data_IF_563331997811
#
_entry.id   IF_563331997811
#
_cell.length_a   1.000
_cell.length_b   1.000
_cell.length_c   1.000
_cell.angle_alpha   90.00
_cell.angle_beta   90.00
_cell.angle_gamma   90.00
#
_symmetry.space_group_name_H-M   'P 1'
#
loop_
_entity.id
_entity.type
_entity.pdbx_description
1 polymer ?
#
# COMPACT_ATOMS: atom_id res chain seq x y z
N UNK A 1 0.11 -15.37 -37.71
CA UNK A 1 -0.77 -15.76 -37.00
C UNK A 1 -1.68 -14.42 -37.86
N UNK A 2 -3.52 -14.95 -38.19
CA UNK A 2 -4.04 -13.69 -38.72
C UNK A 2 -4.16 -12.58 -38.07
N UNK A 3 -4.76 -11.64 -37.66
CA UNK A 3 -5.00 -10.50 -37.65
C UNK A 3 -6.57 -11.13 -36.19
N UNK A 4 -7.37 -11.71 -36.93
CA UNK A 4 -8.28 -11.99 -35.90
C UNK A 4 -7.94 -12.56 -34.64
N UNK A 5 -7.05 -13.77 -34.96
CA UNK A 5 -6.63 -14.95 -34.22
C UNK A 5 -5.89 -14.27 -32.97
N UNK A 6 -4.93 -13.04 -33.31
CA UNK A 6 -4.19 -11.93 -32.58
C UNK A 6 -5.59 -11.29 -31.57
N UNK A 7 -6.38 -10.78 -31.64
CA UNK A 7 -7.56 -10.11 -31.40
C UNK A 7 -7.95 -10.94 -30.59
N UNK A 8 -8.65 -12.32 -30.67
CA UNK A 8 -8.89 -13.38 -29.37
C UNK A 8 -7.70 -13.48 -28.89
N UNK A 9 -6.70 -13.65 -29.01
CA UNK A 9 -5.71 -13.77 -28.29
C UNK A 9 -5.60 -12.83 -27.14
N UNK A 10 -5.85 -11.34 -27.35
CA UNK A 10 -5.58 -10.50 -27.00
C UNK A 10 -6.99 -10.00 -25.28
N UNK A 11 -7.89 -10.53 -26.34
CA UNK A 11 -9.37 -10.81 -25.59
C UNK A 11 -9.14 -11.46 -24.08
N UNK A 12 -8.87 -13.06 -24.57
CA UNK A 12 -8.41 -13.79 -23.65
C UNK A 12 -7.46 -13.41 -22.60
N UNK A 13 -6.13 -12.78 -23.18
CA UNK A 13 -5.56 -12.51 -21.86
C UNK A 13 -5.89 -10.98 -21.21
N UNK A 14 -6.89 -10.57 -21.68
CA UNK A 14 -7.66 -9.10 -21.09
C UNK A 14 -8.48 -10.13 -19.65
N UNK A 15 -8.88 -10.66 -19.97
CA UNK A 15 -10.27 -11.69 -19.20
C UNK A 15 -9.41 -12.49 -18.16
N UNK A 16 -7.95 -13.18 -18.91
CA UNK A 16 -7.22 -13.84 -17.51
C UNK A 16 -6.54 -13.22 -16.69
N UNK A 17 -5.87 -11.65 -16.85
CA UNK A 17 -5.48 -10.67 -16.21
C UNK A 17 -6.43 -9.96 -15.61
N UNK A 18 -7.18 -9.73 -16.01
CA UNK A 18 -8.54 -9.36 -14.97
C UNK A 18 -9.02 -10.40 -13.59
N UNK A 19 -9.36 -11.83 -13.71
CA UNK A 19 -9.15 -12.56 -13.47
C UNK A 19 -8.64 -12.85 -12.38
N UNK A 20 -7.03 -12.98 -12.28
CA UNK A 20 -5.66 -12.82 -11.41
C UNK A 20 -5.63 -12.16 -10.80
N UNK A 21 -5.57 -10.90 -11.22
CA UNK A 21 -5.53 -9.47 -10.60
C UNK A 21 -6.60 -9.39 -8.89
N UNK A 22 -8.09 -9.66 -9.57
CA UNK A 22 -8.80 -9.78 -8.68
C UNK A 22 -8.75 -10.85 -7.25
N UNK A 23 -8.22 -11.98 -7.90
CA UNK A 23 -7.84 -13.06 -6.92
C UNK A 23 -6.75 -12.66 -5.91
N UNK A 24 -5.26 -11.89 -6.30
CA UNK A 24 -4.54 -11.49 -5.96
C UNK A 24 -5.18 -10.45 -4.77
N UNK A 25 -5.86 -9.35 -5.49
CA UNK A 25 -6.52 -8.49 -4.23
C UNK A 25 -6.93 -8.91 -2.90
N UNK A 26 -7.60 -10.10 -3.34
CA UNK A 26 -8.48 -10.86 -2.14
C UNK A 26 -7.89 -11.43 -0.90
N UNK A 27 -6.27 -11.55 -1.39
CA UNK A 27 -5.19 -12.80 -1.20
C UNK A 27 -5.39 -13.91 -1.58
N UNK A 28 -6.19 -13.92 -2.47
CA UNK A 28 -5.79 -15.42 -2.82
C UNK A 28 -5.68 -15.74 -3.92
N UNK A 29 -4.32 -15.44 -4.07
CA UNK A 29 -3.60 -15.62 -5.60
C UNK A 29 -3.57 -17.62 -6.06
N UNK A 30 -4.50 -17.07 -7.21
CA UNK A 30 -4.19 -18.50 -8.03
C UNK A 30 -3.08 -19.05 -8.33
N UNK A 31 -1.89 -18.14 -9.24
CA UNK A 31 -1.12 -18.17 -10.09
C UNK A 31 0.06 -16.94 -9.61
N UNK A 32 1.25 -17.71 -9.13
CA UNK A 32 2.93 -17.14 -8.99
C UNK A 32 2.90 -15.41 -9.66
N UNK A 33 3.18 -14.89 -9.10
CA UNK A 33 3.45 -13.41 -9.64
C UNK A 33 4.33 -13.37 -11.00
N UNK A 34 5.12 -14.49 -11.29
CA UNK A 34 6.34 -14.64 -12.57
C UNK A 34 5.27 -14.99 -13.88
N UNK A 35 4.12 -15.84 -13.57
CA UNK A 35 3.27 -16.32 -14.66
C UNK A 35 2.33 -15.23 -14.97
N UNK A 36 1.70 -14.32 -13.70
CA UNK A 36 1.24 -13.13 -14.54
C UNK A 36 2.21 -11.96 -14.74
N UNK A 37 3.12 -11.64 -14.84
CA UNK A 37 4.23 -10.85 -15.48
C UNK A 37 4.21 -11.35 -16.89
N UNK A 38 4.56 -12.59 -17.15
CA UNK A 38 4.56 -12.96 -18.43
C UNK A 38 3.35 -13.36 -19.38
N UNK A 39 1.75 -13.25 -18.41
CA UNK A 39 0.99 -12.85 -19.21
C UNK A 39 0.78 -11.67 -19.70
N UNK A 40 1.19 -10.80 -18.69
CA UNK A 40 1.05 -9.19 -19.00
C UNK A 40 1.73 -8.67 -20.00
N UNK A 41 2.90 -8.86 -20.09
CA UNK A 41 4.21 -9.03 -21.15
C UNK A 41 3.68 -9.26 -22.22
N UNK A 42 2.75 -10.41 -22.31
CA UNK A 42 2.31 -10.68 -23.61
C UNK A 42 0.71 -10.06 -24.43
N UNK A 43 0.28 -9.59 -23.25
CA UNK A 43 -0.41 -9.01 -23.50
C UNK A 43 -0.25 -7.24 -24.07
N UNK A 44 0.71 -6.76 -23.75
CA UNK A 44 1.02 -5.62 -24.27
C UNK A 44 1.76 -5.93 -25.29
N UNK A 45 2.52 -6.55 -25.82
CA UNK A 45 3.30 -7.08 -26.84
C UNK A 45 2.34 -6.91 -28.28
N UNK A 46 0.67 -7.69 -27.59
CA UNK A 46 0.10 -8.06 -28.80
C UNK A 46 -1.11 -6.68 -28.93
N UNK A 47 -0.87 -5.81 -27.84
CA UNK A 47 -2.10 -4.70 -27.90
C UNK A 47 -1.22 -3.84 -28.79
N UNK A 48 -0.11 -3.54 -28.73
CA UNK A 48 1.18 -2.50 -29.31
C UNK A 48 1.04 -3.05 -30.87
N UNK A 49 1.41 -4.55 -31.03
CA UNK A 49 0.75 -4.76 -32.24
C UNK A 49 -0.17 -4.92 -33.46
N UNK A 50 -1.23 -4.49 -32.52
CA UNK A 50 -2.47 -4.33 -32.93
C UNK A 50 -3.23 -2.98 -33.16
N UNK A 51 -2.23 -2.15 -32.46
CA UNK A 51 -2.52 -0.80 -32.38
C UNK A 51 -3.73 -0.50 -31.30
N UNK A 52 -3.75 -0.91 -30.34
CA UNK A 52 -4.64 -0.78 -29.50
C UNK A 52 -4.94 0.98 -28.80
N UNK A 53 -6.39 1.08 -29.04
CA UNK A 53 -5.84 2.72 -27.85
C UNK A 53 -4.89 2.70 -26.32
N UNK A 54 -4.77 3.55 -26.03
CA UNK A 54 -4.46 3.77 -24.48
C UNK A 54 -5.16 3.59 -23.52
N UNK A 55 -7.01 4.48 -24.02
CA UNK A 55 -8.28 4.12 -23.30
C UNK A 55 -8.67 2.98 -23.20
N UNK A 56 -8.42 1.55 -24.28
CA UNK A 56 -8.91 0.60 -24.12
C UNK A 56 -7.86 -0.44 -23.66
N UNK A 57 -6.56 -0.14 -22.98
CA UNK A 57 -5.82 -1.04 -22.68
C UNK A 57 -5.63 -0.90 -20.92
N UNK A 58 -5.37 -2.33 -20.57
CA UNK A 58 -5.04 -2.90 -18.97
C UNK A 58 -3.71 -2.23 -18.89
N UNK A 59 -2.42 -1.98 -19.61
CA UNK A 59 -1.26 -1.34 -18.87
C UNK A 59 -1.21 0.46 -19.11
N UNK A 60 -2.50 0.82 -18.80
CA UNK A 60 -2.49 2.29 -19.19
C UNK A 60 -2.20 3.16 -17.38
N UNK A 61 -2.54 1.87 -16.10
CA UNK A 61 -2.70 2.46 -15.07
C UNK A 61 -2.13 1.83 -14.18
N UNK A 62 -0.09 1.45 -13.86
CA UNK A 62 -0.36 0.84 -12.50
C UNK A 62 -0.64 1.01 -11.37
N UNK A 63 -1.00 -0.19 -10.96
CA UNK A 63 -1.64 0.32 -9.48
C UNK A 63 -2.96 1.48 -9.35
N UNK A 64 -4.30 1.66 -10.30
CA UNK A 64 -4.84 2.69 -10.02
C UNK A 64 -5.68 2.26 -8.84
N UNK A 65 -5.31 2.60 -7.63
CA UNK A 65 -5.83 2.63 -6.27
C UNK A 65 -4.95 3.87 -5.57
N UNK A 66 -4.88 4.87 -6.09
CA UNK A 66 -5.36 6.33 -5.39
C UNK A 66 -6.92 6.17 -6.19
N UNK A 67 -7.61 5.99 -5.30
CA UNK A 67 -8.91 6.23 -5.18
C UNK A 67 -9.00 7.71 -5.43
N UNK A 68 -9.27 8.22 -6.42
CA UNK A 68 -9.72 9.56 -6.46
C UNK A 68 -11.13 9.63 -5.60
N UNK A 69 -11.50 10.09 -4.77
CA UNK A 69 -12.63 10.47 -3.71
C UNK A 69 -12.07 10.05 -2.29
N UNK A 70 -10.70 10.40 -2.00
CA UNK A 70 -10.85 9.91 -0.59
C UNK A 70 -10.56 11.70 -0.33
N UNK A 71 -11.75 12.08 0.35
CA UNK A 71 -11.73 13.38 1.20
C UNK A 71 -11.54 12.95 2.99
N UNK A 72 -10.92 14.38 2.82
CA UNK A 72 -10.31 14.41 4.98
C UNK A 72 -11.62 14.73 5.25
N UNK A 73 -11.80 13.78 6.30
CA UNK A 73 -12.97 13.32 7.24
C UNK A 73 -12.41 14.12 8.87
N UNK A 74 -13.20 14.38 9.06
CA UNK A 74 -13.10 14.95 10.56
C UNK A 74 -13.54 14.02 11.72
N UNK A 75 -12.29 13.36 12.58
CA UNK A 75 -13.06 12.47 13.17
C UNK A 75 -13.91 12.96 14.42
N UNK A 76 -15.08 12.12 14.69
CA UNK A 76 -16.10 12.61 15.91
C UNK A 76 -15.50 12.59 17.39
N UNK A 77 -14.33 11.95 17.53
CA UNK A 77 -13.41 12.08 18.60
C UNK A 77 -12.03 12.30 17.98
N UNK A 78 -10.92 13.12 18.60
CA UNK A 78 -10.17 13.36 18.66
C UNK A 78 -9.06 12.13 18.76
N UNK A 79 -8.31 11.74 17.89
CA UNK A 79 -7.42 10.48 17.94
C UNK A 79 -6.04 11.27 18.77
N UNK A 80 -5.71 10.94 20.10
CA UNK A 80 -4.71 11.00 20.52
C UNK A 80 -3.08 10.44 20.33
N UNK A 81 -2.15 11.07 20.38
CA UNK A 81 -0.83 10.12 20.20
C UNK A 81 -0.46 9.52 21.11
N UNK A 82 0.43 8.68 20.66
CA UNK A 82 0.87 7.83 22.08
C UNK A 82 2.58 8.66 22.24
N UNK A 83 2.39 8.76 23.46
CA UNK A 83 4.13 9.09 23.70
C UNK A 83 5.23 8.39 23.38
N UNK A 84 6.21 8.76 22.98
CA UNK A 84 7.72 7.45 22.23
C UNK A 84 8.55 7.98 23.59
N UNK A 85 8.94 6.93 23.66
CA UNK A 85 10.55 7.10 24.45
C UNK A 85 11.31 6.54 23.37
N UNK A 86 12.60 7.57 23.41
CA UNK A 86 13.44 7.90 22.08
C UNK A 86 14.79 7.46 22.21
N UNK A 87 16.13 6.98 21.75
CA UNK A 87 17.22 6.59 21.73
C UNK A 87 18.21 8.25 21.60
N UNK A 88 17.13 8.91 20.68
CA UNK A 88 17.50 10.03 19.85
C UNK A 88 17.37 11.15 21.49
N UNK A 89 16.71 10.91 22.29
CA UNK A 89 15.96 12.38 23.08
C UNK A 89 17.11 12.78 24.14
N UNK A 90 17.60 13.81 24.23
CA UNK A 90 18.83 15.01 25.12
C UNK A 90 18.17 15.71 26.06
N UNK A 91 18.67 15.36 27.01
CA UNK A 91 18.44 16.29 27.94
C UNK A 91 18.74 17.94 27.48
N UNK A 92 18.84 18.71 28.49
CA UNK A 92 19.60 20.11 28.46
C UNK A 92 20.74 20.70 28.27
N UNK A 93 21.67 19.56 28.71
CA UNK A 93 23.33 19.81 28.11
C UNK A 93 23.51 18.81 26.70
N UNK A 94 22.27 18.06 26.07
CA UNK A 94 22.82 17.75 24.99
C UNK A 94 23.20 16.30 24.91
N UNK A 95 23.09 15.62 26.50
CA UNK A 95 23.17 14.74 26.68
C UNK A 95 22.21 13.35 26.13
N UNK A 96 22.69 11.90 26.04
CA UNK A 96 21.57 10.97 25.66
C UNK A 96 21.00 10.63 26.94
N UNK A 97 19.75 10.79 26.79
CA UNK A 97 19.08 9.94 28.07
C UNK A 97 18.62 8.63 27.57
N UNK A 98 18.65 7.75 28.64
CA UNK A 98 18.69 6.25 28.90
C UNK A 98 16.81 5.99 28.64
N UNK A 99 16.61 4.86 28.19
CA UNK A 99 15.19 4.28 27.65
C UNK A 99 14.74 3.88 29.07
N UNK A 100 15.27 3.90 30.37
CA UNK A 100 14.93 3.52 31.43
C UNK A 100 14.44 4.96 32.41
N UNK A 101 15.12 5.80 31.74
CA UNK A 101 15.25 6.60 32.79
C UNK A 101 14.05 7.82 31.78
N UNK A 102 14.14 7.91 30.81
CA UNK A 102 12.35 7.97 30.32
C UNK A 102 11.57 7.90 30.62
N UNK A 103 11.14 6.82 31.28
CA UNK A 103 10.38 5.70 30.92
C UNK A 103 10.03 6.19 33.12
N UNK A 104 10.88 6.16 33.77
CA UNK A 104 11.02 6.57 35.26
C UNK A 104 10.52 7.43 35.26
N UNK A 105 10.85 8.90 34.67
CA UNK A 105 10.20 10.41 34.58
C UNK A 105 8.74 10.43 33.92
N UNK A 106 8.61 9.42 32.69
CA UNK A 106 7.20 9.08 32.00
C UNK A 106 6.26 8.69 33.58
N UNK A 107 6.84 7.69 34.20
CA UNK A 107 5.48 7.12 35.42
C UNK A 107 5.63 7.43 36.39
N UNK A 108 6.77 8.63 37.56
CA UNK A 108 6.58 9.79 37.88
C UNK A 108 5.62 10.83 37.53
N UNK A 109 5.54 11.08 36.55
CA UNK A 109 4.84 12.31 35.88
C UNK A 109 3.09 12.07 35.94
N UNK A 110 3.06 10.69 35.69
CA UNK A 110 1.27 9.99 35.32
C UNK A 110 1.04 9.63 36.48
N UNK A 111 1.92 9.31 37.51
CA UNK A 111 1.30 9.20 39.07
C UNK A 111 1.09 10.59 39.89
N UNK A 112 2.14 11.37 39.40
CA UNK A 112 1.40 13.03 40.17
C UNK A 112 0.56 13.29 39.20
N UNK A 113 0.13 13.25 37.93
CA UNK A 113 -1.03 13.76 37.23
C UNK A 113 -2.34 13.32 37.38
N UNK A 114 -2.62 11.64 37.75
CA UNK A 114 -3.58 11.12 38.20
C UNK A 114 -3.96 10.98 40.04
N UNK A 115 -3.05 11.79 40.73
CA UNK A 115 -3.01 11.72 42.32
C UNK A 115 -2.57 10.64 42.33
N UNK A 116 -2.24 9.59 42.39
CA UNK A 116 -1.51 8.31 43.00
C UNK A 116 0.06 8.34 44.04
N UNK A 117 -0.24 7.09 44.56
CA UNK A 117 0.95 7.24 45.25
C UNK A 117 2.47 6.86 44.91
N UNK A 118 3.10 6.92 44.90
CA UNK A 118 4.57 6.82 44.62
C UNK A 118 4.91 4.91 45.32
#
# INVERSE_FOLDING_TARGET
MTVALQREELAKLAAQIQHHEAAYRRGEPEIPDSEFDEMFDRYVELADALGVKPEERLDTAPGADHTEGFETVEHRVAMLSLEKLSPNRKDSKGEPIPIQEQLEQWYARRLKELELPE
#
